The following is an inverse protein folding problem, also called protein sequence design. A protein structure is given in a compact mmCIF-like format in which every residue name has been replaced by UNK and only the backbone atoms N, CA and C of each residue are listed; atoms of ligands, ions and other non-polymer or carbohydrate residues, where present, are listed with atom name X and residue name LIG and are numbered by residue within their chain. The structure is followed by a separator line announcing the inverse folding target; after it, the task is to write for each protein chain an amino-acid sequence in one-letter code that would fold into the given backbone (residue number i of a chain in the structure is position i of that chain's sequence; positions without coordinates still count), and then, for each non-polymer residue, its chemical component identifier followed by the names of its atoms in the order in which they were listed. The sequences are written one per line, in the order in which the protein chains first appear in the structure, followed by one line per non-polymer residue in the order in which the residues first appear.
data_IF_977788097919
#
_entry.id   IF_977788097919
#
_cell.length_a   1.000
_cell.length_b   1.000
_cell.length_c   1.000
_cell.angle_alpha   90.00
_cell.angle_beta   90.00
_cell.angle_gamma   90.00
#
_symmetry.space_group_name_H-M   'P 1'
#
loop_
_entity.id
_entity.type
_entity.pdbx_description
1 polymer ?
#
# COMPACT_ATOMS: atom_id res chain seq x y z
N UNK A 1 -3.25 -9.43 -16.87
CA UNK A 1 -2.14 -8.89 -15.48
C UNK A 1 -1.07 -9.32 -15.10
N UNK A 2 0.34 -9.64 -16.22
CA UNK A 2 1.28 -9.62 -15.63
C UNK A 2 2.44 -9.66 -16.59
N UNK A 3 2.85 -8.63 -16.74
CA UNK A 3 3.69 -7.76 -17.76
C UNK A 3 4.32 -6.91 -17.38
N UNK A 4 5.05 -6.95 -16.30
CA UNK A 4 5.89 -5.94 -15.67
C UNK A 4 7.26 -5.42 -16.32
N UNK A 5 7.42 -6.63 -17.58
CA UNK A 5 8.45 -6.45 -18.54
C UNK A 5 8.00 -5.23 -19.40
N UNK A 6 6.68 -4.62 -19.89
CA UNK A 6 6.19 -3.64 -20.45
C UNK A 6 5.86 -2.13 -19.40
N UNK A 7 5.56 -2.58 -17.90
CA UNK A 7 5.67 -1.69 -17.10
C UNK A 7 7.07 -0.81 -17.12
N UNK A 8 7.75 -1.96 -17.12
CA UNK A 8 9.19 -1.30 -16.68
C UNK A 8 9.73 -0.50 -18.04
N UNK A 9 9.28 -0.82 -19.54
CA UNK A 9 9.77 0.36 -20.30
C UNK A 9 8.93 1.23 -20.35
N UNK A 10 7.91 1.39 -20.15
CA UNK A 10 6.81 2.61 -20.00
C UNK A 10 7.43 3.76 -18.82
N UNK A 11 7.66 2.74 -17.44
CA UNK A 11 8.27 4.15 -16.62
C UNK A 11 9.37 4.29 -16.65
N UNK A 12 10.52 3.73 -17.78
CA UNK A 12 11.58 4.66 -18.01
C UNK A 12 11.34 5.64 -18.90
N UNK A 13 10.54 5.44 -19.89
CA UNK A 13 10.04 6.50 -20.55
C UNK A 13 9.36 7.76 -19.46
N UNK A 14 9.03 7.25 -18.69
CA UNK A 14 8.78 8.55 -17.60
C UNK A 14 9.71 8.92 -16.86
N UNK A 15 10.66 8.72 -16.44
CA UNK A 15 11.60 8.69 -15.99
C UNK A 15 12.82 9.69 -16.85
N UNK A 16 12.92 9.72 -18.21
CA UNK A 16 13.53 10.30 -19.10
C UNK A 16 12.38 11.53 -19.21
N UNK A 17 11.39 11.68 -18.97
CA UNK A 17 10.61 13.16 -19.38
C UNK A 17 10.83 13.67 -17.91
N UNK A 18 10.85 13.13 -16.47
CA UNK A 18 10.93 13.99 -15.94
C UNK A 18 10.47 12.56 -14.24
N UNK A 19 11.68 12.54 -13.67
CA UNK A 19 11.69 11.50 -12.53
C UNK A 19 11.03 11.43 -11.54
N UNK A 20 11.37 13.21 -11.01
CA UNK A 20 10.68 13.47 -9.77
C UNK A 20 9.37 13.57 -9.63
N UNK A 21 8.55 13.87 -10.74
CA UNK A 21 7.21 13.80 -11.22
C UNK A 21 6.37 12.99 -10.23
N UNK A 22 5.76 13.11 -9.24
CA UNK A 22 4.49 12.41 -8.40
C UNK A 22 4.21 11.22 -9.50
N UNK A 23 3.41 11.48 -10.90
CA UNK A 23 3.01 10.23 -11.38
C UNK A 23 4.34 9.40 -11.48
N UNK A 24 5.47 9.68 -11.87
CA UNK A 24 6.50 8.91 -12.24
C UNK A 24 6.96 8.24 -11.15
N UNK A 25 7.17 8.49 -10.26
CA UNK A 25 7.27 8.19 -8.58
C UNK A 25 6.15 7.10 -8.08
N UNK A 26 4.85 7.74 -8.39
CA UNK A 26 3.93 6.08 -7.95
C UNK A 26 3.93 5.23 -8.91
N UNK A 27 4.48 5.83 -10.31
CA UNK A 27 4.35 4.03 -10.98
C UNK A 27 5.28 3.56 -10.74
N UNK A 28 6.20 4.33 -10.73
CA UNK A 28 7.52 3.21 -9.72
C UNK A 28 7.59 1.89 -8.49
N UNK A 29 6.85 2.99 -7.58
CA UNK A 29 6.32 2.38 -6.74
C UNK A 29 5.28 1.15 -6.65
N UNK A 30 4.44 1.46 -7.89
CA UNK A 30 3.76 -0.14 -8.21
C UNK A 30 3.90 -0.74 -8.89
N UNK A 31 5.15 -0.39 -9.80
CA UNK A 31 5.81 -1.79 -10.39
C UNK A 31 7.17 -2.43 -9.32
N UNK A 32 7.59 -1.66 -8.38
CA UNK A 32 8.74 -2.23 -7.38
C UNK A 32 7.52 -3.14 -6.75
N UNK A 33 6.17 -2.67 -5.75
CA UNK A 33 5.44 -3.88 -5.72
C UNK A 33 5.21 -4.94 -6.08
N UNK A 34 4.81 -4.56 -7.70
CA UNK A 34 4.95 -6.20 -8.47
C UNK A 34 5.95 -6.94 -8.72
N UNK A 35 7.38 -5.99 -8.40
CA UNK A 35 8.71 -6.83 -8.67
C UNK A 35 8.85 -7.71 -7.40
N UNK A 36 8.29 -7.21 -6.11
CA UNK A 36 8.40 -7.64 -5.02
C UNK A 36 10.45 -8.13 -4.55
N UNK A 37 10.35 -8.76 -3.77
CA UNK A 37 12.06 -8.91 -2.76
C UNK A 37 12.50 -7.40 -2.40
N UNK A 38 14.09 -7.33 -2.63
CA UNK A 38 14.48 -5.75 -2.58
C UNK A 38 13.67 -4.65 -2.99
N UNK A 39 12.84 -4.46 -3.69
CA UNK A 39 11.95 -3.84 -4.30
C UNK A 39 10.85 -3.07 -3.39
N UNK A 40 10.78 -3.80 -2.32
CA UNK A 40 9.77 -3.34 -1.53
C UNK A 40 9.82 -2.29 -0.45
N UNK A 41 10.84 -2.18 -0.38
CA UNK A 41 11.47 -0.93 0.44
C UNK A 41 11.68 0.04 -0.38
N UNK A 42 11.91 0.18 -1.46
CA UNK A 42 12.11 1.21 -2.32
C UNK A 42 10.77 1.91 -2.70
N UNK A 43 9.43 1.02 -2.72
CA UNK A 43 8.36 1.17 -2.51
C UNK A 43 8.10 2.27 -1.52
N UNK A 44 7.88 1.56 -0.44
CA UNK A 44 7.84 1.87 0.93
C UNK A 44 7.98 3.07 0.90
N UNK A 45 9.67 4.10 0.75
CA UNK A 45 10.34 5.39 0.87
C UNK A 45 9.83 5.98 0.13
N UNK A 46 9.04 5.37 -1.42
CA UNK A 46 8.16 6.27 -2.55
C UNK A 46 7.02 7.03 -1.50
N UNK A 47 6.45 6.05 -1.25
CA UNK A 47 5.46 6.22 0.13
C UNK A 47 5.60 7.08 0.66
N UNK A 48 6.42 7.23 1.07
CA UNK A 48 7.00 7.67 2.81
C UNK A 48 7.29 9.24 2.23
N UNK A 49 7.92 9.12 1.27
CA UNK A 49 8.39 10.78 0.56
C UNK A 49 6.96 11.44 -0.14
N UNK A 50 6.01 10.35 0.05
CA UNK A 50 4.99 11.12 -0.80
C UNK A 50 3.97 11.34 0.56
N UNK A 51 4.31 10.51 1.77
CA UNK A 51 3.44 11.18 2.90
C UNK A 51 3.75 12.42 3.53
N UNK A 52 5.26 12.43 3.39
CA UNK A 52 5.45 14.06 3.74
C UNK A 52 5.33 15.35 3.46
N UNK A 53 5.32 15.05 1.26
CA UNK A 53 5.06 15.97 0.60
C UNK A 53 3.14 16.66 0.70
N UNK A 54 2.57 15.33 0.88
CA UNK A 54 1.02 15.60 0.66
C UNK A 54 0.60 15.05 1.82
N UNK A 55 -0.34 15.03 1.89
CA UNK A 55 -1.99 14.92 3.44
C UNK A 55 -1.57 13.24 2.75
N UNK A 56 -1.93 12.71 3.90
CA UNK A 56 -1.87 10.87 4.34
C UNK A 56 -3.72 11.07 3.48
N UNK A 57 -3.41 10.28 2.60
CA UNK A 57 -4.14 9.84 2.13
C UNK A 57 -4.40 8.37 1.77
N UNK A 58 -5.31 7.79 1.47
CA UNK A 58 -6.00 6.28 1.65
C UNK A 58 -5.00 5.41 0.74
N UNK A 59 -5.12 6.09 -0.14
CA UNK A 59 -3.89 5.50 -1.20
C UNK A 59 -2.25 5.34 -0.08
N UNK A 60 -1.84 6.74 -0.03
CA UNK A 60 -0.85 6.24 0.65
C UNK A 60 -0.63 5.70 1.58
N UNK A 61 -1.43 5.71 2.51
CA UNK A 61 -2.06 4.63 3.98
C UNK A 61 -1.69 3.09 3.93
N UNK A 62 -2.84 3.20 2.42
CA UNK A 62 -2.77 1.68 2.12
C UNK A 62 -1.37 1.00 1.44
N UNK A 63 -0.49 2.02 0.68
CA UNK A 63 0.46 1.65 -0.28
C UNK A 63 1.93 1.57 0.88
N UNK A 64 1.41 2.14 1.80
CA UNK A 64 2.73 1.66 2.81
C UNK A 64 2.82 0.33 3.65
N UNK A 65 1.38 0.12 3.81
CA UNK A 65 0.73 -0.82 4.57
C UNK A 65 0.94 -2.26 3.84
N UNK A 66 0.56 -2.25 2.53
CA UNK A 66 0.78 -2.95 1.62
C UNK A 66 2.20 -3.57 1.36
N UNK A 67 3.03 -2.91 1.45
CA UNK A 67 4.64 -2.63 1.66
C UNK A 67 5.11 -3.56 3.19
N UNK A 68 4.54 -3.20 3.73
CA UNK A 68 4.67 -3.44 5.07
C UNK A 68 4.36 -5.11 5.38
N UNK A 69 2.95 -5.62 4.80
CA UNK A 69 2.68 -6.84 4.66
C UNK A 69 3.82 -7.45 3.81
N UNK A 70 4.06 -7.24 2.76
CA UNK A 70 5.12 -7.51 1.98
C UNK A 70 6.38 -7.87 3.08
N UNK A 71 7.01 -6.78 4.02
CA UNK A 71 7.98 -7.04 4.52
C UNK A 71 7.61 -8.47 5.75
N UNK A 72 6.84 -8.64 6.20
CA UNK A 72 6.48 -8.80 7.13
C UNK A 72 6.06 -7.93 8.73
N UNK A 73 6.11 -7.36 8.42
CA UNK A 73 6.15 -5.88 9.20
C UNK A 73 4.43 -5.46 9.87
N UNK A 74 3.53 -6.90 10.01
CA UNK A 74 2.33 -6.46 10.10
C UNK A 74 1.49 -5.47 11.31
N UNK A 75 2.42 -5.14 12.39
CA UNK A 75 1.85 -4.26 13.35
C UNK A 75 1.71 -2.97 12.74
N UNK A 76 3.35 -2.64 12.13
CA UNK A 76 3.00 -1.57 11.61
C UNK A 76 2.10 -1.02 10.74
N UNK A 77 1.52 -2.54 9.07
CA UNK A 77 0.52 -2.32 8.61
C UNK A 77 -0.93 -2.32 9.24
N UNK A 78 -1.58 -2.94 10.27
CA UNK A 78 -2.62 -3.06 11.04
C UNK A 78 -2.72 -1.38 11.52
N UNK A 79 -1.64 -0.82 12.00
CA UNK A 79 -1.98 0.88 12.62
C UNK A 79 -1.94 1.90 11.36
N UNK A 80 -1.37 1.37 10.03
CA UNK A 80 -1.88 2.31 9.04
C UNK A 80 -2.94 2.05 8.44
N UNK A 81 -3.45 0.86 8.27
CA UNK A 81 -4.78 0.49 7.77
C UNK A 81 -6.02 1.08 8.64
N UNK A 82 -5.99 0.91 10.06
CA UNK A 82 -6.72 1.66 11.24
C UNK A 82 -6.92 2.86 10.67
N UNK A 83 -5.61 3.66 10.44
CA UNK A 83 -5.80 5.05 10.11
C UNK A 83 -6.60 5.64 8.67
N UNK A 84 -6.68 4.43 7.59
CA UNK A 84 -7.60 4.62 6.31
C UNK A 84 -8.97 4.30 7.01
N UNK A 85 -9.12 3.35 7.64
CA UNK A 85 -10.33 3.12 7.83
C UNK A 85 -10.77 4.04 8.56
N UNK A 86 -10.09 4.66 9.43
CA UNK A 86 -11.04 6.35 10.13
C UNK A 86 -10.88 7.49 9.50
N UNK A 87 -10.41 7.30 8.37
CA UNK A 87 -10.63 8.23 7.02
C UNK A 87 -11.52 7.83 6.05
N UNK A 88 -12.15 6.07 5.93
CA UNK A 88 -13.32 6.09 5.16
C UNK A 88 -13.13 4.25 5.31
N UNK A 89 -14.27 3.95 6.22
CA UNK A 89 -14.60 2.76 6.53
C UNK A 89 -14.90 1.94 5.31
N UNK A 90 -15.45 2.22 4.19
CA UNK A 90 -15.74 1.44 3.39
C UNK A 90 -15.25 1.25 1.73
N UNK A 91 -14.06 2.12 2.31
CA UNK A 91 -12.72 1.88 1.06
C UNK A 91 -12.39 0.03 1.35
N UNK A 92 -12.72 -0.29 -0.42
CA UNK A 92 -12.62 -1.57 -0.73
C UNK A 92 -11.34 -2.03 -0.33
N UNK A 93 -9.93 -1.23 -0.95
CA UNK A 93 -8.70 -1.30 -1.05
C UNK A 93 -8.24 -1.48 0.28
N UNK A 94 -8.90 -0.69 1.13
CA UNK A 94 -8.49 -0.53 2.91
C UNK A 94 -8.83 -1.96 3.60
N UNK A 95 -10.17 -2.99 3.25
CA UNK A 95 -10.93 -3.45 3.87
C UNK A 95 -10.05 -4.58 3.20
N UNK A 96 -9.97 -5.24 1.99
CA UNK A 96 -8.84 -5.72 1.50
C UNK A 96 -7.86 -6.37 2.20
N UNK A 97 -7.17 -5.18 2.13
CA UNK A 97 -5.63 -4.89 2.93
C UNK A 97 -5.51 -5.77 4.49
N UNK A 98 -6.70 -4.90 5.10
CA UNK A 98 -6.99 -4.85 6.44
C UNK A 98 -6.93 -6.62 6.47
N UNK A 99 -7.88 -7.15 5.69
CA UNK A 99 -8.00 -8.64 6.05
C UNK A 99 -7.11 -9.51 6.01
N UNK A 100 -5.99 -9.47 5.07
CA UNK A 100 -5.06 -10.15 4.43
C UNK A 100 -4.04 -9.84 5.72
N UNK A 101 -3.73 -8.57 6.12
CA UNK A 101 -3.21 -8.19 7.74
C UNK A 101 -3.67 -9.11 8.88
N UNK A 102 -4.90 -8.81 9.22
CA UNK A 102 -5.46 -9.88 10.28
C UNK A 102 -5.41 -11.21 10.46
N UNK A 103 -5.39 -11.81 8.98
CA UNK A 103 -5.13 -13.33 8.89
C UNK A 103 -3.81 -13.75 9.24
N UNK A 104 -2.81 -12.72 9.13
CA UNK A 104 -0.82 -12.96 9.43
C UNK A 104 -0.64 -13.07 10.92
N UNK A 105 -1.64 -11.96 11.46
CA UNK A 105 -1.50 -11.33 13.01
C UNK A 105 -1.99 -12.64 14.03
N UNK A 106 -2.78 -13.58 13.12
CA UNK A 106 -3.54 -14.98 13.41
C UNK A 106 -4.76 -14.47 14.72
N UNK A 107 -4.97 -13.21 14.74
CA UNK A 107 -6.11 -12.53 15.57
C UNK A 107 -7.42 -13.00 14.70
N UNK A 108 -7.96 -13.98 15.25
CA UNK A 108 -9.28 -14.68 14.97
C UNK A 108 -10.32 -13.34 14.00
N UNK A 109 -10.72 -13.89 12.62
CA UNK A 109 -11.01 -12.95 11.81
C UNK A 109 -12.68 -12.81 12.68
N UNK A 110 -13.23 -13.01 13.45
CA UNK A 110 -14.34 -13.21 14.44
C UNK A 110 -14.68 -12.01 15.36
N UNK A 111 -13.22 -11.65 15.65
CA UNK A 111 -13.57 -10.05 16.36
C UNK A 111 -14.05 -8.63 15.88
N UNK A 112 -13.50 -8.11 14.45
CA UNK A 112 -13.70 -7.24 13.56
C UNK A 112 -15.11 -7.30 12.89
N UNK A 113 -15.93 -8.32 12.49
CA UNK A 113 -17.28 -8.64 11.80
C UNK A 113 -18.02 -8.53 12.85
N UNK A 114 -18.11 -8.77 14.47
CA UNK A 114 -18.85 -8.84 15.53
C UNK A 114 -19.08 -7.18 16.00
N UNK A 115 -18.34 -6.36 15.76
CA UNK A 115 -17.93 -4.93 16.03
C UNK A 115 -18.79 -4.24 15.05
N UNK A 116 -19.21 -4.81 13.89
CA UNK A 116 -19.88 -4.23 12.55
C UNK A 116 -21.50 -5.02 12.53
N UNK A 117 -21.74 -5.68 13.41
CA UNK A 117 -22.90 -6.01 13.18
C UNK A 117 -24.38 -5.62 14.41
N UNK A 118 -23.86 -5.11 15.19
CA UNK A 118 -24.23 -4.20 16.22
C UNK A 118 -24.95 -2.89 16.26
N UNK A 119 -25.47 -2.68 14.79
CA UNK A 119 -26.97 -1.29 15.21
C UNK A 119 -27.87 -1.37 14.31
#
# INVERSE_FOLDING_TARGET
MHRSDYAEKQLRIMQQIDEDHTLTQLASAWLNLAVGGSKIQEAYLIFQDLSEKYPMTGLILNGKAVCCIHMGNFDEAETLLLEALNKDAKDPETLANFVVCSLHIGKSSSHYLRERGGA
#
